data_IF_808290888311
#
_entry.id   IF_808290888311
#
_cell.length_a   1.000
_cell.length_b   1.000
_cell.length_c   1.000
_cell.angle_alpha   90.00
_cell.angle_beta   90.00
_cell.angle_gamma   90.00
#
_symmetry.space_group_name_H-M   'P 1'
#
loop_
_entity.id
_entity.type
_entity.pdbx_description
1 polymer ?
#
# COMPACT_ATOMS: atom_id res chain seq x y z
N UNK A 1 14.00 -58.62 -25.32
CA UNK A 1 14.59 -58.03 -26.46
C UNK A 1 14.63 -56.47 -26.22
N UNK A 2 15.52 -56.06 -25.92
CA UNK A 2 15.89 -54.42 -25.93
C UNK A 2 14.91 -53.18 -25.61
N UNK A 3 15.34 -52.61 -24.22
CA UNK A 3 15.71 -51.60 -23.64
C UNK A 3 14.92 -50.51 -24.24
N UNK A 4 14.22 -49.46 -23.32
CA UNK A 4 14.07 -48.28 -23.07
C UNK A 4 14.87 -46.69 -23.66
N UNK A 5 14.81 -45.61 -24.32
CA UNK A 5 15.60 -44.70 -24.47
C UNK A 5 14.92 -43.50 -24.28
N UNK A 6 14.75 -42.39 -24.07
CA UNK A 6 16.40 -41.85 -23.28
C UNK A 6 15.58 -40.39 -22.28
N UNK A 7 16.50 -40.39 -21.17
CA UNK A 7 16.74 -39.53 -20.21
C UNK A 7 17.20 -38.49 -20.99
N UNK A 8 16.76 -36.93 -21.23
CA UNK A 8 18.30 -36.23 -21.74
C UNK A 8 19.10 -35.51 -20.25
N UNK A 9 20.04 -35.96 -20.55
CA UNK A 9 21.26 -35.51 -19.16
C UNK A 9 22.16 -34.66 -20.30
N UNK A 10 22.81 -33.16 -19.76
CA UNK A 10 23.35 -31.99 -20.53
C UNK A 10 24.67 -32.67 -19.75
N UNK A 11 25.76 -32.37 -20.19
CA UNK A 11 27.18 -33.10 -20.26
C UNK A 11 27.60 -31.27 -19.24
N UNK A 12 28.75 -31.79 -17.97
CA UNK A 12 29.71 -31.02 -17.81
C UNK A 12 30.53 -30.55 -18.53
N UNK A 13 30.86 -29.23 -18.64
CA UNK A 13 32.39 -28.46 -18.90
C UNK A 13 33.50 -28.46 -17.77
N UNK A 14 34.58 -28.87 -17.97
CA UNK A 14 35.72 -28.67 -17.18
C UNK A 14 36.54 -27.54 -17.86
N UNK A 15 37.52 -27.00 -17.78
CA UNK A 15 38.77 -26.13 -17.38
C UNK A 15 40.14 -26.33 -18.72
N UNK A 16 40.42 -25.41 -18.99
CA UNK A 16 41.88 -25.33 -18.98
C UNK A 16 42.09 -23.42 -19.22
N UNK A 17 42.88 -23.03 -18.67
CA UNK A 17 43.75 -21.96 -18.75
C UNK A 17 44.83 -21.49 -19.16
N UNK A 18 45.33 -20.65 -19.62
CA UNK A 18 46.97 -20.15 -19.72
C UNK A 18 46.89 -18.77 -19.95
N UNK A 19 48.48 -18.61 -19.10
CA UNK A 19 49.23 -17.41 -18.68
C UNK A 19 49.75 -16.53 -19.29
N UNK A 20 49.98 -15.59 -19.53
CA UNK A 20 51.36 -14.66 -19.96
C UNK A 20 50.69 -13.41 -19.44
N UNK A 21 52.48 -13.36 -18.89
CA UNK A 21 53.07 -12.25 -18.36
C UNK A 21 54.26 -11.16 -18.89
N UNK A 22 54.83 -9.74 -18.68
CA UNK A 22 56.19 -9.49 -19.36
C UNK A 22 55.66 -8.22 -19.97
N UNK A 23 55.92 -7.10 -19.79
CA UNK A 23 57.20 -6.42 -19.68
C UNK A 23 56.78 -5.03 -19.04
N UNK A 24 56.93 -4.30 -18.16
CA UNK A 24 58.26 -3.51 -17.32
C UNK A 24 58.56 -2.48 -18.26
N UNK A 25 59.09 -1.36 -17.77
CA UNK A 25 59.16 -0.39 -16.50
C UNK A 25 59.53 1.38 -16.79
N UNK A 26 59.65 2.10 -16.43
CA UNK A 26 60.08 2.31 -14.33
C UNK A 26 59.92 3.73 -13.83
N UNK A 27 60.45 3.86 -12.50
CA UNK A 27 59.40 4.71 -11.19
C UNK A 27 60.11 6.15 -11.14
N UNK A 28 59.49 6.35 -10.21
CA UNK A 28 60.13 7.65 -9.44
C UNK A 28 58.95 7.35 -8.03
N UNK A 29 60.13 7.10 -7.06
CA UNK A 29 59.29 7.07 -5.23
C UNK A 29 59.62 8.34 -4.66
N UNK A 30 59.13 9.19 -4.04
CA UNK A 30 59.09 9.06 -2.32
C UNK A 30 58.21 9.87 -1.42
N UNK A 31 58.23 9.21 -0.14
CA UNK A 31 57.58 10.00 1.07
C UNK A 31 56.18 10.33 1.05
N UNK A 32 55.60 10.06 2.37
CA UNK A 32 55.83 9.49 3.25
C UNK A 32 54.36 9.61 4.45
N UNK A 33 54.26 8.87 5.47
CA UNK A 33 53.47 9.49 6.72
C UNK A 33 51.68 9.51 6.23
N UNK A 34 50.67 9.58 7.18
CA UNK A 34 50.67 8.73 8.34
C UNK A 34 49.31 8.17 8.54
N UNK A 35 48.87 6.79 9.51
CA UNK A 35 47.26 6.96 9.53
C UNK A 35 46.77 7.66 10.42
N UNK A 36 45.30 8.01 9.79
CA UNK A 36 44.36 8.79 11.02
C UNK A 36 43.45 8.03 11.11
N UNK A 37 43.13 7.14 12.79
CA UNK A 37 42.04 6.94 12.82
C UNK A 37 40.60 8.20 13.19
N UNK A 38 39.74 7.56 12.37
CA UNK A 38 38.44 8.40 12.93
C UNK A 38 38.45 7.80 14.45
N UNK A 39 37.72 8.95 15.17
CA UNK A 39 37.75 8.50 16.50
C UNK A 39 36.32 9.39 16.49
N UNK A 40 35.08 8.89 17.31
CA UNK A 40 34.10 9.05 17.44
C UNK A 40 34.10 9.46 19.09
N UNK A 41 33.51 11.08 19.13
CA UNK A 41 33.43 11.28 20.61
C UNK A 41 32.22 10.77 21.22
N UNK A 42 32.15 10.19 22.03
CA UNK A 42 31.25 9.30 23.49
C UNK A 42 30.45 10.90 23.79
N UNK A 43 29.29 11.15 23.17
CA UNK A 43 28.40 11.97 24.54
C UNK A 43 27.94 11.63 25.36
N UNK A 44 28.47 11.57 26.62
CA UNK A 44 27.54 10.90 28.20
C UNK A 44 26.43 11.53 28.69
N UNK A 45 25.35 11.08 28.02
CA UNK A 45 24.06 11.52 28.35
C UNK A 45 23.99 11.25 29.76
N UNK A 46 23.66 12.04 30.50
CA UNK A 46 23.18 12.73 31.75
C UNK A 46 21.61 12.55 31.58
N UNK A 47 21.17 11.80 32.62
CA UNK A 47 19.87 11.81 32.92
C UNK A 47 19.52 13.33 33.80
N UNK A 48 18.79 14.15 33.54
CA UNK A 48 18.36 15.13 34.32
C UNK A 48 17.12 15.73 33.76
N UNK A 49 16.05 14.55 34.92
CA UNK A 49 14.79 15.15 35.21
C UNK A 49 13.45 16.11 34.45
N UNK A 50 12.85 15.65 34.12
CA UNK A 50 11.02 15.80 33.54
C UNK A 50 10.70 16.90 34.84
N UNK A 51 10.01 17.79 34.26
CA UNK A 51 9.35 18.83 34.85
C UNK A 51 7.66 18.08 35.47
N UNK A 52 7.85 18.00 36.99
CA UNK A 52 6.32 18.18 37.25
C UNK A 52 5.59 18.82 37.53
N UNK A 53 4.07 18.32 37.08
CA UNK A 53 3.19 20.08 36.99
C UNK A 53 2.43 19.19 38.54
N UNK A 54 2.60 20.87 39.29
CA UNK A 54 1.47 21.16 39.88
C UNK A 54 0.52 20.14 41.25
N UNK A 55 1.25 20.37 42.62
CA UNK A 55 0.29 19.70 43.69
C UNK A 55 -0.50 20.51 43.74
N UNK A 56 -1.96 20.79 43.69
CA UNK A 56 -2.90 22.02 44.35
C UNK A 56 -3.51 21.30 45.97
N UNK A 57 -3.46 21.98 46.90
CA UNK A 57 -3.37 21.77 48.40
C UNK A 57 -5.19 21.05 48.27
N UNK A 58 -5.83 20.73 49.78
CA UNK A 58 -6.55 20.21 50.06
C UNK A 58 -7.76 21.42 50.75
N UNK A 59 -8.86 21.08 50.34
CA UNK A 59 -10.40 21.97 51.16
C UNK A 59 -11.40 22.61 50.82
N UNK A 60 -12.67 22.41 50.05
CA UNK A 60 -13.77 22.69 50.58
C UNK A 60 -14.53 21.78 49.79
N UNK A 61 -15.71 21.19 50.80
CA UNK A 61 -16.66 20.23 50.00
C UNK A 61 -17.70 21.47 49.53
N UNK A 62 -18.08 21.59 48.16
CA UNK A 62 -18.90 22.01 47.46
C UNK A 62 -20.01 20.44 46.89
N UNK A 63 -21.52 20.71 47.63
CA UNK A 63 -22.54 19.95 47.19
C UNK A 63 -22.96 20.02 46.14
N UNK A 64 -23.13 18.87 44.94
CA UNK A 64 -23.63 18.94 43.84
C UNK A 64 -24.62 17.77 43.90
N UNK A 65 -25.94 18.59 43.50
CA UNK A 65 -27.04 17.83 43.17
C UNK A 65 -27.05 16.85 41.89
N UNK A 66 -27.54 15.98 42.19
CA UNK A 66 -27.93 14.37 41.54
C UNK A 66 -27.91 14.42 39.53
N UNK A 67 -26.77 13.62 39.45
CA UNK A 67 -26.25 13.47 37.43
C UNK A 67 -27.71 12.96 37.06
N UNK A 68 -28.47 13.82 36.23
CA UNK A 68 -29.57 12.88 35.31
C UNK A 68 -28.64 12.26 34.50
N UNK A 69 -28.82 10.73 33.90
CA UNK A 69 -28.23 10.14 32.52
C UNK A 69 -28.54 10.97 31.41
N UNK A 70 -27.23 11.77 30.61
CA UNK A 70 -27.37 12.15 29.76
C UNK A 70 -27.23 11.63 28.65
N UNK A 71 -27.75 11.25 27.50
CA UNK A 71 -27.47 10.40 26.36
C UNK A 71 -26.06 10.29 25.99
N UNK A 72 -25.76 9.01 25.07
CA UNK A 72 -24.31 9.03 24.48
C UNK A 72 -24.47 10.64 23.04
N UNK A 73 -23.51 11.41 23.55
CA UNK A 73 -23.04 12.17 22.43
C UNK A 73 -22.98 11.90 21.00
N UNK A 74 -23.70 12.15 20.04
CA UNK A 74 -23.46 11.65 18.49
C UNK A 74 -21.93 11.95 17.93
N UNK A 75 -21.82 9.97 17.87
CA UNK A 75 -20.54 9.71 17.53
C UNK A 75 -21.38 9.66 15.62
N UNK A 76 -20.24 9.91 15.28
CA UNK A 76 -20.53 10.04 13.71
C UNK A 76 -20.61 8.15 12.93
N UNK A 77 -21.96 8.36 12.99
CA UNK A 77 -22.40 6.97 12.36
C UNK A 77 -21.83 6.65 11.38
N UNK A 78 -20.75 5.51 11.66
CA UNK A 78 -20.03 5.05 9.90
C UNK A 78 -21.63 4.09 9.61
N UNK A 79 -21.83 3.88 8.63
CA UNK A 79 -22.97 3.40 8.26
C UNK A 79 -22.83 1.87 8.46
N UNK A 80 -23.47 1.10 9.51
CA UNK A 80 -23.35 -0.36 9.90
C UNK A 80 -22.95 -1.28 8.57
N UNK A 81 -23.48 -1.06 7.48
CA UNK A 81 -23.16 -2.08 6.53
C UNK A 81 -21.65 -1.99 5.89
N UNK A 82 -21.06 -0.52 6.27
CA UNK A 82 -19.76 -0.29 5.77
C UNK A 82 -18.83 -1.27 6.97
N UNK A 83 -18.90 -1.54 8.18
CA UNK A 83 -18.34 -2.40 9.32
C UNK A 83 -18.20 -3.97 8.85
N UNK A 84 -19.99 -3.99 8.36
CA UNK A 84 -20.01 -5.34 7.92
C UNK A 84 -19.13 -6.45 7.01
N UNK A 85 -19.13 -5.40 5.52
CA UNK A 85 -18.57 -5.91 4.53
C UNK A 85 -17.02 -6.16 4.63
N UNK A 86 -15.99 -5.63 5.28
CA UNK A 86 -14.98 -5.33 5.93
C UNK A 86 -15.06 -6.80 6.89
N UNK A 87 -15.83 -6.70 8.12
CA UNK A 87 -15.49 -7.81 9.14
C UNK A 87 -15.73 -9.28 8.37
N UNK A 88 -16.73 -9.34 7.33
CA UNK A 88 -17.23 -10.71 6.27
C UNK A 88 -15.47 -11.04 5.87
N UNK A 89 -15.32 -9.73 5.35
CA UNK A 89 -13.68 -10.13 4.59
C UNK A 89 -12.82 -11.23 5.32
N UNK A 90 -12.47 -10.18 6.70
CA UNK A 90 -11.47 -10.59 7.34
C UNK A 90 -12.11 -12.34 8.23
N UNK A 91 -13.06 -12.63 7.94
CA UNK A 91 -13.23 -13.60 8.50
C UNK A 91 -13.59 -14.99 7.71
N UNK A 92 -13.97 -14.64 5.97
CA UNK A 92 -13.31 -15.65 5.11
C UNK A 92 -12.06 -15.56 4.90
N UNK A 93 -10.91 -14.49 5.14
CA UNK A 93 -9.02 -14.44 4.83
C UNK A 93 -9.13 -15.30 5.75
N UNK A 94 -9.74 -15.50 7.15
CA UNK A 94 -9.18 -16.87 8.34
C UNK A 94 -9.52 -17.91 7.77
N UNK A 95 -10.58 -18.02 7.50
CA UNK A 95 -10.74 -19.68 7.10
C UNK A 95 -10.04 -19.93 5.83
N UNK A 96 -9.06 -19.12 4.77
CA UNK A 96 -8.29 -19.59 3.85
C UNK A 96 -7.33 -20.07 4.60
N UNK A 97 -6.53 -19.81 5.63
CA UNK A 97 -5.53 -20.23 6.58
C UNK A 97 -4.45 -19.39 5.85
N UNK A 98 -4.28 -18.27 5.15
CA UNK A 98 -2.84 -17.81 4.40
C UNK A 98 -1.70 -17.62 5.88
N UNK A 99 -2.68 -17.64 7.14
CA UNK A 99 -1.26 -17.40 8.14
C UNK A 99 0.02 -18.77 7.87
N UNK A 100 -0.75 -19.69 7.13
CA UNK A 100 0.30 -21.31 6.99
C UNK A 100 1.59 -21.01 5.98
N UNK A 101 1.53 -19.78 5.54
CA UNK A 101 2.49 -19.41 4.90
C UNK A 101 3.43 -18.58 5.13
N UNK A 102 4.70 -19.31 5.15
CA UNK A 102 6.22 -19.15 5.93
C UNK A 102 6.92 -17.97 5.88
N UNK A 103 6.66 -17.36 4.31
CA UNK A 103 7.39 -16.26 3.97
C UNK A 103 6.59 -15.18 4.37
N UNK A 104 6.96 -14.29 4.94
CA UNK A 104 6.06 -12.72 5.10
C UNK A 104 5.70 -12.17 4.22
N UNK A 105 6.39 -12.28 2.57
CA UNK A 105 6.16 -11.58 1.44
C UNK A 105 4.71 -12.24 0.91
N UNK A 106 4.86 -13.33 0.89
CA UNK A 106 3.85 -14.34 -0.06
C UNK A 106 2.65 -14.28 0.90
N UNK A 107 2.88 -14.24 2.20
CA UNK A 107 1.60 -14.00 2.93
C UNK A 107 0.60 -12.91 2.89
N UNK A 108 1.34 -12.13 2.79
CA UNK A 108 0.91 -10.50 2.77
C UNK A 108 0.62 -10.44 1.04
N UNK A 109 1.64 -11.21 0.03
CA UNK A 109 0.71 -10.80 -1.33
C UNK A 109 -0.61 -11.57 -1.09
N UNK A 110 -0.50 -13.49 -0.57
CA UNK A 110 -1.68 -13.99 -1.04
C UNK A 110 -3.23 -13.05 0.10
N UNK A 111 -2.90 -12.73 0.81
CA UNK A 111 -3.85 -11.49 1.37
C UNK A 111 -4.36 -10.74 0.61
N UNK A 112 -3.95 -9.98 0.42
CA UNK A 112 -4.02 -8.85 -0.40
C UNK A 112 -4.50 -9.49 -1.96
N UNK A 113 -3.96 -10.28 -2.43
CA UNK A 113 -4.87 -10.97 -3.76
C UNK A 113 -5.86 -11.09 -3.29
N UNK A 114 -6.49 -11.99 -2.38
CA UNK A 114 -7.61 -12.35 -1.72
C UNK A 114 -8.72 -11.16 -1.82
N UNK A 115 -8.36 -10.25 -1.01
CA UNK A 115 -9.09 -8.87 -1.21
C UNK A 115 -9.26 -8.24 -2.96
N UNK A 116 -8.22 -8.41 -3.68
CA UNK A 116 -8.07 -7.90 -5.29
C UNK A 116 -9.22 -9.01 -5.93
N UNK A 117 -9.32 -10.43 -5.38
CA UNK A 117 -10.47 -11.11 -6.09
C UNK A 117 -11.83 -10.70 -5.72
N UNK A 118 -12.15 -10.46 -3.79
CA UNK A 118 -13.30 -10.44 -3.76
C UNK A 118 -13.98 -9.21 -4.15
N UNK A 119 -13.00 -7.78 -3.96
CA UNK A 119 -13.23 -6.68 -4.70
C UNK A 119 -13.45 -6.62 -6.15
N UNK A 120 -13.51 -7.59 -6.54
CA UNK A 120 -12.95 -7.81 -8.20
C UNK A 120 -12.29 -6.72 -9.11
N UNK A 121 -11.14 -6.03 -8.50
CA UNK A 121 -10.02 -5.10 -8.34
C UNK A 121 -8.98 -5.99 -9.40
N UNK A 122 -9.17 -7.17 -9.14
CA UNK A 122 -7.94 -8.10 -10.06
C UNK A 122 -8.20 -8.21 -11.98
N UNK A 123 -9.22 -7.13 -12.01
CA UNK A 123 -10.15 -7.05 -13.20
C UNK A 123 -9.97 -5.51 -13.75
N UNK A 124 -9.39 -4.79 -12.63
CA UNK A 124 -9.14 -3.30 -12.72
C UNK A 124 -8.12 -2.66 -13.23
N UNK A 125 -7.94 -1.78 -14.58
CA UNK A 125 -6.37 -1.78 -15.06
C UNK A 125 -6.29 -0.26 -14.89
N UNK A 126 -5.21 -0.16 -14.17
CA UNK A 126 -4.22 1.17 -13.89
C UNK A 126 -4.78 2.42 -14.26
N UNK A 127 -5.13 2.32 -15.88
CA UNK A 127 -5.48 3.86 -16.31
C UNK A 127 -6.66 4.26 -16.81
N UNK A 128 -7.30 3.67 -16.26
CA UNK A 128 -9.11 3.34 -15.65
C UNK A 128 -8.97 4.54 -14.16
N UNK A 129 -8.31 3.83 -13.05
CA UNK A 129 -8.21 4.97 -11.90
C UNK A 129 -7.56 5.96 -12.19
N UNK A 130 -6.50 5.87 -13.19
CA UNK A 130 -5.98 7.21 -13.04
C UNK A 130 -7.21 8.23 -13.55
N UNK A 131 -7.56 7.93 -14.66
CA UNK A 131 -8.52 8.70 -15.73
C UNK A 131 -9.39 9.00 -14.49
N UNK A 132 -10.73 8.24 -13.89
CA UNK A 132 -11.28 8.73 -12.84
C UNK A 132 -10.81 9.34 -12.17
N UNK A 133 -9.54 9.62 -11.18
CA UNK A 133 -8.94 10.67 -10.22
C UNK A 133 -8.44 12.25 -11.46
N UNK A 134 -8.78 11.94 -12.65
CA UNK A 134 -8.55 13.44 -13.84
C UNK A 134 -9.93 14.18 -13.59
N UNK A 135 -10.91 12.81 -14.27
CA UNK A 135 -12.45 13.33 -14.11
C UNK A 135 -13.13 13.52 -12.88
N UNK A 136 -12.64 13.54 -11.84
CA UNK A 136 -12.73 14.69 -10.53
C UNK A 136 -12.11 15.65 -10.49
N UNK A 137 -11.11 15.63 -11.35
CA UNK A 137 -10.11 17.17 -10.83
C UNK A 137 -9.21 16.79 -9.76
N UNK A 138 -9.31 15.26 -9.11
CA UNK A 138 -8.27 15.16 -7.86
C UNK A 138 -6.85 15.06 -8.57
N UNK A 139 -6.26 14.36 -9.81
CA UNK A 139 -4.88 14.35 -9.86
C UNK A 139 -4.02 15.23 -9.96
N UNK A 140 -4.51 16.64 -9.96
CA UNK A 140 -3.30 17.83 -9.58
C UNK A 140 -3.40 17.97 -8.14
N UNK A 141 -4.16 17.61 -7.34
CA UNK A 141 -4.14 17.56 -5.66
C UNK A 141 -2.58 17.25 -5.32
N UNK A 142 -2.04 18.26 -5.13
CA UNK A 142 -0.63 17.51 -4.28
C UNK A 142 -0.28 18.55 -2.91
N UNK A 143 -1.76 18.56 -2.07
CA UNK A 143 -2.19 19.27 -0.79
C UNK A 143 -2.10 18.24 -0.55
N UNK A 144 -1.40 17.79 1.25
CA UNK A 144 -1.36 16.60 1.61
C UNK A 144 -2.30 16.33 2.39
N UNK A 145 -3.01 17.30 2.81
CA UNK A 145 -4.23 17.50 3.89
C UNK A 145 -5.88 17.30 2.73
N UNK A 146 -5.34 16.93 1.57
CA UNK A 146 -6.45 16.75 0.44
C UNK A 146 -7.56 15.97 0.83
N UNK A 147 -8.45 15.90 1.10
CA UNK A 147 -8.99 14.36 1.94
C UNK A 147 -10.49 14.89 1.28
N UNK A 148 -11.05 13.05 1.06
CA UNK A 148 -12.18 12.76 0.71
C UNK A 148 -13.30 12.27 1.68
N UNK A 149 -14.64 12.13 2.44
CA UNK A 149 -15.25 11.74 2.88
C UNK A 149 -15.85 10.13 2.41
N UNK A 150 -16.72 9.81 3.37
CA UNK A 150 -16.66 8.36 2.80
C UNK A 150 -17.96 8.71 1.64
N UNK A 151 -18.76 9.55 1.03
CA UNK A 151 -19.76 9.59 0.04
C UNK A 151 -18.84 10.00 -0.93
N UNK A 152 -17.69 10.83 -0.96
CA UNK A 152 -16.78 10.97 -1.87
C UNK A 152 -15.84 10.15 -2.53
N UNK A 153 -15.64 9.01 -1.86
CA UNK A 153 -14.92 7.77 -1.60
C UNK A 153 -15.44 6.87 -2.81
N UNK A 154 -16.84 6.68 -2.23
CA UNK A 154 -17.73 6.08 -2.72
C UNK A 154 -18.32 6.18 -3.98
N UNK A 155 -18.53 7.78 -4.45
CA UNK A 155 -18.69 7.73 -6.03
C UNK A 155 -17.75 8.00 -6.55
N UNK A 156 -16.65 7.70 -6.15
CA UNK A 156 -15.06 7.56 -7.39
C UNK A 156 -14.78 5.84 -7.25
N UNK A 157 -15.26 5.19 -6.52
CA UNK A 157 -15.39 4.04 -6.54
C UNK A 157 -16.83 3.35 -7.94
N UNK A 158 -17.59 3.88 -7.41
CA UNK A 158 -18.80 4.04 -8.44
C UNK A 158 -18.11 3.88 -9.76
N UNK A 159 -17.95 5.12 -10.09
CA UNK A 159 -16.96 5.44 -11.37
C UNK A 159 -16.24 4.76 -11.72
N UNK A 160 -15.19 3.52 -10.91
CA UNK A 160 -14.49 2.76 -11.36
C UNK A 160 -15.13 1.83 -11.69
N UNK A 161 -15.56 1.38 -10.83
CA UNK A 161 -16.59 -0.02 -11.37
C UNK A 161 -17.65 -0.29 -12.31
N UNK A 162 -18.19 1.40 -13.09
CA UNK A 162 -19.42 1.63 -13.96
C UNK A 162 -18.71 0.88 -15.47
N UNK A 163 -17.19 0.99 -15.29
CA UNK A 163 -16.58 0.30 -16.66
C UNK A 163 -16.94 -1.08 -16.62
N UNK A 164 -16.40 -1.45 -15.76
CA UNK A 164 -17.19 -2.91 -15.32
C UNK A 164 -18.13 -3.82 -15.67
N UNK A 165 -19.13 -2.51 -15.47
CA UNK A 165 -20.64 -3.05 -16.06
C UNK A 165 -20.74 -3.03 -18.12
N UNK A 166 -20.85 -4.04 -18.61
CA UNK A 166 -20.93 -4.17 -20.06
C UNK A 166 -22.68 -4.45 -20.42
N UNK A 167 -23.09 -3.75 -21.64
CA UNK A 167 -24.50 -4.45 -21.72
C UNK A 167 -24.46 -5.92 -22.01
N UNK A 168 -25.33 -6.36 -21.98
CA UNK A 168 -25.17 -8.05 -22.55
C UNK A 168 -25.55 -7.84 -23.84
N UNK A 169 -25.43 -7.09 -24.95
CA UNK A 169 -25.22 -7.04 -26.51
C UNK A 169 -24.91 -7.16 -27.22
N UNK A 170 -24.54 -8.38 -27.48
CA UNK A 170 -23.89 -8.83 -28.36
C UNK A 170 -24.00 -7.82 -30.31
N UNK A 171 -22.86 -6.85 -30.28
CA UNK A 171 -22.89 -6.40 -31.44
C UNK A 171 -21.29 -6.21 -31.76
N UNK A 172 -20.52 -7.15 -31.90
CA UNK A 172 -19.09 -6.68 -32.32
C UNK A 172 -19.26 -5.81 -33.54
N UNK A 173 -18.26 -4.19 -33.04
CA UNK A 173 -17.77 -3.93 -33.90
C UNK A 173 -16.25 -3.60 -33.75
N UNK A 174 -15.40 -4.16 -34.59
CA UNK A 174 -14.02 -4.52 -33.94
C UNK A 174 -13.40 -3.46 -33.66
N UNK A 175 -12.85 -3.12 -32.77
CA UNK A 175 -11.34 -2.49 -32.44
C UNK A 175 -10.93 -4.07 -31.47
N UNK A 176 -9.87 -4.14 -31.35
CA UNK A 176 -8.99 -4.88 -31.04
C UNK A 176 -8.55 -5.00 -29.15
N UNK A 177 -10.18 -3.96 -28.77
CA UNK A 177 -9.98 -3.85 -27.24
C UNK A 177 -9.56 -4.99 -26.36
N UNK A 178 -8.85 -5.29 -25.31
CA UNK A 178 -8.64 -6.82 -24.29
C UNK A 178 -10.50 -6.42 -23.59
N UNK A 179 -11.09 -7.75 -24.10
CA UNK A 179 -12.64 -8.16 -23.72
C UNK A 179 -12.54 -7.91 -22.22
N UNK A 180 -12.68 -7.23 -21.26
CA UNK A 180 -12.97 -6.89 -19.92
C UNK A 180 -14.43 -7.51 -20.03
N UNK A 181 -14.50 -8.31 -19.08
CA UNK A 181 -15.46 -9.60 -18.53
C UNK A 181 -16.37 -8.26 -17.98
N UNK A 182 -17.87 -8.51 -18.31
CA UNK A 182 -19.21 -7.72 -17.65
C UNK A 182 -19.41 -8.59 -16.56
N UNK A 183 -19.97 -7.71 -16.08
CA UNK A 183 -20.43 -8.46 -14.42
C UNK A 183 -21.66 -7.80 -13.81
N UNK A 184 -22.32 -8.84 -13.38
CA UNK A 184 -23.80 -8.45 -12.90
C UNK A 184 -23.21 -7.36 -11.87
N UNK A 185 -24.74 -6.31 -12.12
CA UNK A 185 -24.54 -4.55 -11.61
C UNK A 185 -25.09 -5.15 -9.50
N UNK A 186 -25.10 -5.84 -9.40
CA UNK A 186 -25.03 -6.42 -7.58
C UNK A 186 -24.13 -7.01 -7.29
N UNK A 187 -23.17 -7.79 -8.11
CA UNK A 187 -22.06 -8.50 -7.73
C UNK A 187 -21.19 -7.03 -7.89
N UNK A 188 -21.00 -5.88 -9.00
CA UNK A 188 -20.17 -4.79 -8.40
C UNK A 188 -20.61 -3.61 -7.00
N UNK A 189 -21.74 -3.69 -7.44
CA UNK A 189 -22.58 -2.82 -6.40
C UNK A 189 -21.62 -3.67 -4.42
N UNK A 190 -21.81 -5.02 -4.55
CA UNK A 190 -21.11 -5.47 -3.13
C UNK A 190 -19.43 -5.53 -3.39
N UNK A 191 -18.87 -5.82 -4.18
CA UNK A 191 -17.60 -5.81 -4.53
C UNK A 191 -16.92 -4.03 -4.18
N UNK A 192 -17.93 -3.00 -4.64
CA UNK A 192 -17.42 -1.94 -4.28
C UNK A 192 -17.71 -1.46 -2.99
N UNK A 193 -19.01 -2.03 -2.25
CA UNK A 193 -19.16 -1.80 -0.53
C UNK A 193 -18.06 -2.64 0.00
N UNK A 194 -17.64 -3.61 -0.52
CA UNK A 194 -16.39 -4.16 0.15
C UNK A 194 -15.20 -3.58 -0.10
N UNK A 195 -14.79 -2.82 -0.83
CA UNK A 195 -13.25 -2.37 -1.32
C UNK A 195 -13.13 -1.02 -0.45
N UNK A 196 -14.85 -0.09 -0.55
CA UNK A 196 -14.94 1.08 0.21
C UNK A 196 -14.53 0.64 1.94
N UNK A 197 -15.00 -0.67 2.53
CA UNK A 197 -15.27 -0.90 3.86
C UNK A 197 -13.75 -1.39 3.89
N UNK A 198 -12.99 -1.74 3.11
CA UNK A 198 -11.67 -1.95 3.34
C UNK A 198 -10.41 -0.87 3.38
N UNK A 199 -10.83 0.24 2.07
CA UNK A 199 -9.87 1.49 2.32
C UNK A 199 -10.16 1.99 3.80
N UNK A 200 -11.76 2.73 4.11
CA UNK A 200 -11.68 3.14 5.57
C UNK A 200 -10.74 2.43 6.26
N UNK A 201 -10.77 1.12 6.34
CA UNK A 201 -10.48 0.69 7.62
C UNK A 201 -8.64 0.27 7.37
N UNK A 202 -8.16 0.68 6.61
CA UNK A 202 -6.81 0.00 6.03
C UNK A 202 -6.32 1.85 6.17
N UNK A 203 -6.92 3.10 5.52
CA UNK A 203 -6.16 4.22 5.34
C UNK A 203 -6.75 5.36 6.27
N UNK A 204 -7.99 5.23 7.30
CA UNK A 204 -8.37 5.76 8.08
C UNK A 204 -8.25 5.55 9.56
N UNK A 205 -6.78 5.70 9.63
CA UNK A 205 -6.61 5.09 11.30
C UNK A 205 -6.97 6.14 12.06
N UNK A 206 -6.82 7.59 11.66
CA UNK A 206 -7.25 8.10 13.75
C UNK A 206 -9.22 8.42 13.01
N UNK A 207 -10.19 7.08 12.61
CA UNK A 207 -11.34 7.17 12.53
C UNK A 207 -12.14 8.66 12.26
N UNK A 208 -11.69 9.06 11.32
CA UNK A 208 -12.12 10.44 10.79
C UNK A 208 -13.16 10.84 9.98
N UNK A 209 -13.50 9.57 9.47
CA UNK A 209 -14.37 9.41 8.46
C UNK A 209 -13.50 9.95 6.95
N UNK A 210 -12.39 10.04 7.22
CA UNK A 210 -11.55 10.95 5.49
C UNK A 210 -10.63 10.15 5.34
N UNK A 211 -10.04 10.48 4.03
CA UNK A 211 -9.12 9.66 3.26
C UNK A 211 -8.52 10.64 2.49
N UNK A 212 -7.17 10.83 2.72
CA UNK A 212 -6.47 11.58 1.83
C UNK A 212 -5.99 11.13 0.29
N UNK A 213 -6.38 12.17 -0.49
CA UNK A 213 -6.48 11.81 -2.17
C UNK A 213 -5.42 11.35 -2.32
N UNK A 214 -4.08 11.29 -2.06
CA UNK A 214 -2.84 10.52 -2.16
C UNK A 214 -2.88 9.32 -1.88
N UNK A 215 -3.38 9.17 0.10
CA UNK A 215 -3.35 7.29 0.09
C UNK A 215 -4.52 6.37 -0.38
N UNK A 216 -5.38 7.16 -1.08
CA UNK A 216 -6.61 6.84 -1.87
C UNK A 216 -5.70 6.34 -3.34
N UNK A 217 -5.08 7.24 -4.10
CA UNK A 217 -4.25 7.06 -5.30
C UNK A 217 -3.43 6.11 -5.20
N UNK A 218 -3.09 6.04 -4.17
CA UNK A 218 -1.50 4.69 -3.97
C UNK A 218 -2.26 3.47 -3.57
N UNK A 219 -3.46 3.54 -2.38
CA UNK A 219 -3.85 2.11 -2.31
C UNK A 219 -4.30 1.18 -3.76
N UNK A 220 -5.57 2.62 -4.31
CA UNK A 220 -5.85 2.29 -5.40
C UNK A 220 -5.20 1.33 -6.56
N UNK A 221 -4.65 2.44 -7.28
CA UNK A 221 -3.10 2.02 -7.66
C UNK A 221 -2.61 0.96 -7.68
N UNK A 222 -2.02 0.22 -6.23
CA UNK A 222 -0.91 -0.94 -5.88
C UNK A 222 -2.39 -1.75 -6.22
N UNK A 223 -3.14 -2.39 -5.93
CA UNK A 223 -4.55 -2.93 -6.07
C UNK A 223 -4.68 -3.38 -7.17
N UNK A 224 -4.69 -2.42 -8.44
CA UNK A 224 -4.97 -2.62 -10.06
C UNK A 224 -3.98 -4.32 -10.43
N UNK A 225 -4.61 -4.48 -11.93
CA UNK A 225 -4.15 -5.73 -12.24
C UNK A 225 -3.37 -4.89 -13.61
N UNK A 226 -2.29 -4.25 -12.90
CA UNK A 226 -1.02 -3.78 -13.43
C UNK A 226 0.24 -4.40 -13.87
N UNK A 227 1.17 -4.33 -14.91
CA UNK A 227 2.59 -5.17 -14.29
C UNK A 227 3.14 -3.82 -13.22
N UNK A 228 4.14 -4.37 -12.59
CA UNK A 228 4.80 -3.92 -11.61
C UNK A 228 5.32 -2.60 -11.57
N UNK A 229 6.01 -2.89 -13.07
CA UNK A 229 7.06 -1.89 -13.86
C UNK A 229 5.77 -0.40 -13.94
N UNK A 230 4.65 -0.75 -14.40
CA UNK A 230 3.71 0.41 -14.71
C UNK A 230 3.54 1.17 -13.14
N UNK A 231 2.57 0.16 -11.94
CA UNK A 231 2.25 0.60 -11.38
C UNK A 231 3.34 1.15 -10.31
N UNK A 232 4.64 1.13 -10.13
CA UNK A 232 6.12 2.05 -9.84
C UNK A 232 6.30 3.20 -10.79
N UNK A 233 6.00 3.12 -12.40
CA UNK A 233 6.09 4.48 -13.01
C UNK A 233 4.95 5.50 -12.69
N UNK A 234 4.11 5.04 -12.31
CA UNK A 234 2.81 5.99 -12.06
C UNK A 234 2.80 6.52 -10.60
N UNK A 235 3.18 5.86 -9.76
CA UNK A 235 3.56 6.07 -8.41
C UNK A 235 5.14 7.14 -8.16
N UNK A 236 6.20 6.79 -9.26
CA UNK A 236 6.89 8.04 -9.01
C UNK A 236 6.82 9.34 -9.93
N UNK A 237 5.76 8.84 -10.70
CA UNK A 237 5.01 10.55 -11.13
C UNK A 237 3.97 11.40 -9.98
N UNK A 238 3.71 10.49 -9.05
CA UNK A 238 3.17 11.40 -7.21
C UNK A 238 4.29 12.03 -6.58
N UNK A 239 5.71 11.41 -7.21
CA UNK A 239 6.88 11.72 -6.24
C UNK A 239 7.61 12.94 -6.28
N UNK A 240 7.81 12.83 -7.97
CA UNK A 240 8.37 13.70 -8.51
C UNK A 240 8.01 14.97 -8.85
N UNK A 241 8.98 15.64 -8.99
CA UNK A 241 8.69 17.51 -9.54
C UNK A 241 8.37 17.36 -11.03
N UNK A 242 8.16 18.21 -11.68
CA UNK A 242 8.15 18.37 -13.41
C UNK A 242 9.28 18.22 -13.97
N UNK A 243 10.52 18.44 -13.13
CA UNK A 243 11.73 17.78 -13.98
C UNK A 243 11.98 16.40 -14.01
N UNK A 244 11.15 15.74 -13.09
CA UNK A 244 11.53 13.90 -12.95
C UNK A 244 12.03 14.01 -11.72
N UNK A 245 12.62 14.67 -10.89
CA UNK A 245 13.72 14.62 -10.18
C UNK A 245 12.59 14.49 -8.79
N UNK A 246 12.83 13.22 -7.89
CA UNK A 246 12.20 12.76 -6.57
C UNK A 246 12.20 13.63 -5.39
N UNK A 247 11.14 13.94 -5.04
CA UNK A 247 11.06 15.01 -3.70
C UNK A 247 10.67 13.86 -2.58
N UNK A 248 12.00 14.08 -1.95
CA UNK A 248 12.27 13.35 -0.45
C UNK A 248 11.06 12.83 0.50
N UNK A 249 10.48 14.28 0.68
CA UNK A 249 9.41 14.38 1.61
C UNK A 249 7.95 13.60 1.35
N UNK A 250 7.67 13.72 -0.08
CA UNK A 250 7.25 12.98 -0.80
C UNK A 250 7.19 11.38 -0.76
N UNK A 251 8.27 10.96 -0.63
CA UNK A 251 8.26 9.41 -0.35
C UNK A 251 8.53 9.23 0.90
N UNK A 252 8.63 10.20 1.55
CA UNK A 252 8.66 9.14 3.10
C UNK A 252 7.14 9.36 3.41
N UNK A 253 6.30 10.44 2.88
CA UNK A 253 4.84 9.84 3.19
C UNK A 253 3.93 8.78 2.39
N UNK A 254 4.73 8.48 1.17
CA UNK A 254 4.59 7.79 0.12
C UNK A 254 4.45 6.01 0.70
N UNK A 255 5.61 6.23 1.56
CA UNK A 255 6.31 4.97 1.78
C UNK A 255 4.96 4.30 3.16
N UNK A 256 4.65 5.98 4.37
CA UNK A 256 3.93 5.30 5.05
C UNK A 256 2.28 4.86 4.87
N UNK A 257 1.64 5.69 3.40
CA UNK A 257 0.76 5.44 2.97
C UNK A 257 0.40 4.25 2.46
N UNK A 258 2.15 3.49 1.72
CA UNK A 258 1.82 2.22 1.02
C UNK A 258 1.89 0.95 2.02
N UNK A 259 2.44 1.43 3.44
CA UNK A 259 2.73 0.77 3.98
C UNK A 259 1.22 0.22 4.85
N UNK A 260 0.17 1.35 4.62
CA UNK A 260 -1.57 0.48 4.89
C UNK A 260 -1.91 -0.44 4.87
N UNK A 261 -1.52 -0.75 3.19
CA UNK A 261 -2.31 -2.04 2.83
C UNK A 261 -1.55 -3.56 3.59
N UNK A 262 -0.19 -3.93 4.04
CA UNK A 262 -0.06 -4.69 4.80
C UNK A 262 -0.34 -4.69 6.34
N UNK A 263 -0.21 -3.36 6.76
CA UNK A 263 -0.81 -3.24 8.25
C UNK A 263 -2.03 -3.76 8.73
N UNK A 264 -3.17 -3.35 7.07
CA UNK A 264 -5.06 -3.71 7.12
C UNK A 264 -5.01 -4.93 7.09
N UNK A 265 -3.84 -5.83 6.70
CA UNK A 265 -4.16 -7.49 6.69
C UNK A 265 -3.11 -8.11 8.04
N UNK A 266 -2.51 -7.22 9.14
CA UNK A 266 -1.66 -8.23 10.00
C UNK A 266 -0.54 -8.21 10.15
N UNK A 267 0.37 -7.58 8.74
CA UNK A 267 1.50 -7.82 8.01
C UNK A 267 2.14 -6.97 8.45
N UNK A 268 2.36 -6.24 9.43
CA UNK A 268 2.80 -4.72 9.68
C UNK A 268 3.90 -4.81 10.25
N UNK A 269 4.13 -5.95 11.26
CA UNK A 269 5.67 -6.20 11.95
C UNK A 269 6.55 -7.34 10.52
N UNK A 270 6.47 -6.84 9.31
CA UNK A 270 7.12 -7.83 8.54
C UNK A 270 7.99 -6.57 7.71
N UNK A 271 7.64 -5.81 7.53
CA UNK A 271 7.73 -4.23 6.66
C UNK A 271 8.17 -3.21 7.57
N UNK A 272 8.90 -3.11 8.05
CA UNK A 272 9.29 -2.41 9.33
C UNK A 272 10.78 -2.08 8.95
#
# INVERSE_FOLDING_TARGET
MNQPEGVQNFPPIYTTGNMTQFNNHPPSSVHGQTNSYYQYPAQQQTLSQMPSFCMSPPGTAINLPPVRPTQPVLGTVYPVQASMGFKRLLAEMKLRQFDTIRFAAYRTASKLRYIQQRTLFRFMELGRVVETFREFGLHQLNDPNASLDYAGTARILARIYSQLSGPTTDVQTKSGSKTTPSFDPNVLRAASEILLSFLIYALDVCATARLTVNSLKIALSTLTNAKPSEKFRYHFTLLSDPSGALIQGKFETYLQDLLRLPISVFEGPNFF
#
